data_IF_079266303088
#
_entry.id   IF_079266303088
#
_cell.length_a   1.000
_cell.length_b   1.000
_cell.length_c   1.000
_cell.angle_alpha   90.00
_cell.angle_beta   90.00
_cell.angle_gamma   90.00
#
_symmetry.space_group_name_H-M   'P 1'
#
loop_
_entity.id
_entity.type
_entity.pdbx_description
1 polymer ?
#
# COMPACT_ATOMS: atom_id res chain seq x y z
N UNK A 1 26.58 -9.04 17.07
CA UNK A 1 26.02 -7.41 16.65
C UNK A 1 25.46 -7.37 15.77
N UNK A 2 23.94 -7.51 15.51
CA UNK A 2 23.80 -7.60 14.16
C UNK A 2 23.38 -6.42 13.96
N UNK A 3 24.58 -5.99 12.54
CA UNK A 3 24.52 -4.56 11.84
C UNK A 3 23.13 -4.21 11.33
N UNK A 4 22.28 -3.64 12.23
CA UNK A 4 20.99 -2.99 11.52
C UNK A 4 21.31 -2.18 10.36
N UNK A 5 21.02 -2.94 8.80
CA UNK A 5 20.73 -1.88 8.09
C UNK A 5 19.91 -0.88 8.12
N UNK A 6 20.35 0.60 8.42
CA UNK A 6 19.05 2.02 8.89
C UNK A 6 18.51 1.86 7.17
N UNK A 7 17.33 2.44 8.09
CA UNK A 7 16.03 2.13 7.05
C UNK A 7 15.62 3.91 6.84
N UNK A 8 15.24 4.19 5.93
CA UNK A 8 14.53 5.90 6.41
C UNK A 8 13.66 6.02 4.76
N UNK A 9 12.73 7.01 4.81
CA UNK A 9 11.99 7.26 3.71
C UNK A 9 12.69 7.96 2.41
N UNK A 10 11.91 7.85 1.58
CA UNK A 10 12.51 8.57 0.85
C UNK A 10 11.50 10.04 0.61
N UNK A 11 12.96 10.83 0.86
CA UNK A 11 12.31 11.91 0.98
C UNK A 11 11.25 13.18 0.11
N UNK A 12 11.71 12.83 -1.49
CA UNK A 12 11.82 13.39 -2.64
C UNK A 12 10.57 12.90 -3.34
N UNK A 13 10.16 11.43 -3.19
CA UNK A 13 9.44 11.07 -4.07
C UNK A 13 9.10 9.64 -3.31
N UNK A 14 8.18 9.40 -2.03
CA UNK A 14 8.13 7.94 -1.21
C UNK A 14 6.62 7.52 -2.21
N UNK A 15 7.17 6.39 -2.60
CA UNK A 15 6.02 5.84 -3.53
C UNK A 15 4.75 4.99 -2.43
N UNK A 16 3.80 5.26 -2.53
CA UNK A 16 2.80 4.24 -1.60
C UNK A 16 1.62 3.67 -2.60
N UNK A 17 2.10 2.05 -2.65
CA UNK A 17 0.98 1.19 -3.22
C UNK A 17 -0.28 1.11 -2.32
N UNK A 18 -1.54 0.92 -3.66
CA UNK A 18 -3.01 0.29 -3.44
C UNK A 18 -2.77 -0.89 -2.83
N UNK A 19 -3.35 -1.27 -2.12
CA UNK A 19 -3.64 -2.80 -1.96
C UNK A 19 -5.05 -3.33 -1.85
N UNK A 20 -5.43 -3.12 -3.04
CA UNK A 20 -6.99 -3.95 -3.67
C UNK A 20 -7.34 -5.19 -3.45
N UNK A 21 -8.65 -5.01 -3.07
CA UNK A 21 -9.09 -6.03 -2.75
C UNK A 21 -10.49 -6.22 -3.34
N UNK A 22 -11.46 -7.33 -3.77
CA UNK A 22 -12.60 -7.31 -4.10
C UNK A 22 -13.03 -8.95 -3.98
N UNK A 23 -14.49 -8.55 -4.10
CA UNK A 23 -15.18 -9.96 -3.82
C UNK A 23 -15.23 -10.99 -5.22
N UNK A 24 -14.39 -12.10 -5.60
CA UNK A 24 -14.86 -12.81 -6.88
C UNK A 24 -16.57 -13.13 -7.08
N UNK A 25 -17.00 -12.36 -8.94
CA UNK A 25 -18.31 -12.87 -9.44
C UNK A 25 -18.76 -13.82 -8.71
N UNK A 26 -18.22 -14.50 -9.28
CA UNK A 26 -19.07 -16.24 -8.49
C UNK A 26 -18.28 -16.67 -7.44
N UNK A 27 -17.90 -15.83 -6.59
CA UNK A 27 -17.83 -16.38 -4.80
C UNK A 27 -19.03 -16.97 -4.40
N UNK A 28 -18.67 -18.45 -3.77
CA UNK A 28 -19.67 -19.43 -3.32
C UNK A 28 -20.64 -18.60 -2.03
N UNK A 29 -19.22 -18.25 -1.11
CA UNK A 29 -20.29 -17.19 0.16
C UNK A 29 -20.07 -15.90 -0.10
N UNK A 30 -20.88 -15.21 -1.21
CA UNK A 30 -20.60 -13.83 -1.11
C UNK A 30 -20.78 -12.48 -0.36
N UNK A 31 -21.91 -13.18 1.07
CA UNK A 31 -21.98 -12.28 1.75
C UNK A 31 -21.21 -11.92 3.26
N UNK A 32 -19.91 -13.66 3.66
CA UNK A 32 -18.87 -13.67 4.03
C UNK A 32 -17.96 -13.33 3.73
N UNK A 33 -17.93 -12.67 2.37
CA UNK A 33 -16.63 -12.17 1.72
C UNK A 33 -17.08 -10.68 1.31
N UNK A 34 -18.28 -10.36 1.70
CA UNK A 34 -18.53 -8.80 2.01
C UNK A 34 -18.07 -8.26 3.36
N UNK A 35 -18.65 -9.04 4.19
CA UNK A 35 -18.29 -8.89 5.56
C UNK A 35 -16.59 -8.91 5.96
N UNK A 36 -16.17 -9.69 5.35
CA UNK A 36 -14.62 -9.92 5.59
C UNK A 36 -13.93 -8.29 4.78
N UNK A 37 -14.10 -8.33 4.02
CA UNK A 37 -13.94 -6.94 3.27
C UNK A 37 -14.60 -5.59 4.40
N UNK A 38 -15.89 -5.52 4.65
CA UNK A 38 -15.96 -4.72 6.04
C UNK A 38 -15.06 -4.71 7.11
N UNK A 39 -14.93 -5.78 7.74
CA UNK A 39 -14.03 -5.69 8.85
C UNK A 39 -12.53 -5.42 8.57
N UNK A 40 -12.00 -5.60 7.17
CA UNK A 40 -10.99 -5.16 6.99
C UNK A 40 -10.64 -3.50 6.79
N UNK A 41 -11.55 -2.95 6.61
CA UNK A 41 -11.92 -1.68 6.31
C UNK A 41 -12.11 -0.95 7.49
N UNK A 42 -12.93 -1.93 8.87
CA UNK A 42 -12.77 -1.33 9.79
C UNK A 42 -11.62 -0.89 11.03
N UNK A 43 -11.97 -0.32 11.77
CA UNK A 43 -10.70 0.38 12.37
C UNK A 43 -9.85 -1.01 13.27
N UNK A 44 -10.78 -1.79 13.28
CA UNK A 44 -9.88 -2.67 14.24
C UNK A 44 -9.53 -3.76 13.03
N UNK A 45 -9.87 -3.51 11.76
CA UNK A 45 -9.06 -4.28 11.33
C UNK A 45 -7.94 -4.19 10.72
N UNK A 46 -8.04 -2.22 10.06
CA UNK A 46 -6.88 -1.62 9.67
C UNK A 46 -5.49 -1.63 11.35
N UNK A 47 -6.06 -1.93 12.33
CA UNK A 47 -5.18 -2.22 13.33
C UNK A 47 -4.66 -3.33 13.18
N UNK A 48 -5.16 -4.67 12.75
CA UNK A 48 -4.81 -5.88 12.91
C UNK A 48 -4.05 -5.65 11.23
N UNK A 49 -4.07 -4.95 10.45
CA UNK A 49 -3.30 -5.31 9.07
C UNK A 49 -2.17 -4.39 9.06
N UNK A 50 -2.43 -3.59 10.78
CA UNK A 50 -1.42 -2.57 10.52
C UNK A 50 -0.05 -3.45 11.54
N UNK A 51 -0.60 -4.17 12.72
CA UNK A 51 0.44 -5.08 13.45
C UNK A 51 0.77 -6.20 12.48
N UNK A 52 -0.20 -6.70 11.54
CA UNK A 52 0.92 -7.36 10.26
C UNK A 52 1.93 -6.89 9.66
N UNK A 53 1.97 -5.86 9.61
CA UNK A 53 3.17 -5.16 9.12
C UNK A 53 3.59 -4.58 7.82
N UNK A 54 1.48 -3.93 7.17
CA UNK A 54 1.23 -2.96 6.24
C UNK A 54 0.77 -1.95 7.32
N UNK A 55 0.67 -0.71 5.67
CA UNK A 55 0.17 0.58 6.40
C UNK A 55 -1.34 1.29 6.52
N UNK A 56 -1.42 0.80 7.54
CA UNK A 56 -3.25 0.94 7.42
C UNK A 56 -3.30 2.79 7.11
N UNK A 57 -4.98 3.03 6.32
CA UNK A 57 -4.93 4.76 6.03
C UNK A 57 -5.87 5.20 6.31
N UNK A 58 -6.98 4.78 7.33
CA UNK A 58 -7.63 5.58 8.35
C UNK A 58 -7.11 5.66 9.24
N UNK A 59 -7.38 7.33 8.97
CA UNK A 59 -7.39 8.44 9.75
C UNK A 59 -7.49 8.21 11.53
N UNK A 60 -8.24 7.42 11.85
CA UNK A 60 -8.22 7.02 13.52
C UNK A 60 -7.75 6.03 13.77
N UNK A 61 -6.89 5.43 13.15
CA UNK A 61 -5.73 4.58 13.10
C UNK A 61 -4.06 4.94 13.69
N UNK A 62 -3.76 4.82 15.05
CA UNK A 62 -2.60 6.25 15.58
C UNK A 62 -1.36 4.74 15.75
N UNK A 63 -0.13 5.40 15.55
CA UNK A 63 0.86 5.15 15.80
C UNK A 63 0.96 3.88 17.36
N UNK A 64 0.65 3.81 18.42
CA UNK A 64 -0.05 3.75 19.60
C UNK A 64 -0.23 2.38 18.91
N UNK A 65 -0.65 2.04 18.22
CA UNK A 65 -1.53 1.16 17.58
C UNK A 65 -0.80 -0.17 17.00
N UNK A 66 -0.24 0.78 15.92
CA UNK A 66 0.57 -0.42 15.31
C UNK A 66 1.44 1.13 14.69
N UNK A 67 2.92 -0.05 14.31
CA UNK A 67 4.35 0.91 14.50
C UNK A 67 4.35 1.65 12.91
N UNK A 68 3.89 1.55 12.20
CA UNK A 68 3.65 2.52 10.73
C UNK A 68 2.30 2.63 10.58
N UNK A 69 1.51 4.59 10.47
CA UNK A 69 0.23 4.53 10.15
C UNK A 69 0.63 5.53 7.94
N UNK A 70 -0.42 5.46 7.59
CA UNK A 70 -0.51 6.60 6.32
C UNK A 70 0.07 7.60 6.83
N UNK A 71 -0.49 8.70 7.83
CA UNK A 71 -0.72 9.65 8.35
C UNK A 71 1.18 10.02 9.09
N UNK A 72 1.32 8.78 9.37
CA UNK A 72 2.56 8.60 10.47
C UNK A 72 3.78 9.02 9.16
N UNK A 73 3.64 8.40 7.74
CA UNK A 73 4.59 8.44 6.70
C UNK A 73 4.27 9.75 6.42
N UNK A 74 2.88 10.37 5.76
CA UNK A 74 2.89 11.52 5.68
C UNK A 74 3.24 12.71 6.53
N UNK A 75 3.35 12.68 8.01
CA UNK A 75 3.99 13.85 8.75
C UNK A 75 5.28 13.70 8.20
N UNK A 76 6.04 12.47 8.26
CA UNK A 76 7.37 12.37 8.18
C UNK A 76 7.94 13.00 6.93
N UNK A 77 7.15 12.69 5.48
CA UNK A 77 7.61 13.36 4.30
C UNK A 77 7.48 14.30 3.76
N UNK A 78 5.97 14.51 4.15
CA UNK A 78 5.35 15.68 3.84
C UNK A 78 4.38 15.05 2.83
N UNK A 79 3.00 15.65 2.72
CA UNK A 79 2.22 14.92 1.66
C UNK A 79 2.45 15.13 0.12
N UNK A 80 3.18 16.43 -0.32
CA UNK A 80 3.38 16.40 -1.24
C UNK A 80 4.71 15.93 -2.23
N UNK A 81 5.30 14.92 -1.20
CA UNK A 81 6.38 14.19 -1.48
C UNK A 81 5.99 12.43 -1.43
N UNK A 82 4.19 12.12 -1.08
CA UNK A 82 3.77 10.92 -1.50
C UNK A 82 3.22 10.60 -2.81
N UNK A 83 3.78 9.40 -3.55
CA UNK A 83 3.32 9.41 -4.91
C UNK A 83 2.59 8.05 -4.77
N UNK A 84 1.05 8.28 -4.29
CA UNK A 84 0.11 7.36 -5.01
C UNK A 84 0.19 6.15 -6.02
N UNK A 85 0.68 5.36 -5.92
CA UNK A 85 0.53 4.26 -6.97
C UNK A 85 -0.55 3.38 -7.07
N UNK A 86 -1.48 4.06 -8.09
CA UNK A 86 -3.06 3.41 -8.48
C UNK A 86 -3.11 2.33 -9.82
N UNK A 87 -4.28 1.99 -9.78
CA UNK A 87 -4.44 0.49 -11.05
C UNK A 87 -4.26 1.08 -11.97
N UNK A 88 -4.10 2.82 -12.59
CA UNK A 88 -3.88 2.85 -13.51
C UNK A 88 -2.45 2.59 -14.13
N UNK A 89 -2.70 1.14 -14.94
CA UNK A 89 -1.20 0.92 -15.52
C UNK A 89 -1.06 1.01 -17.08
N UNK A 90 -1.65 2.38 -17.60
CA UNK A 90 -1.00 2.30 -18.72
C UNK A 90 -2.21 1.16 -19.76
N UNK A 91 -2.39 1.58 -21.15
CA UNK A 91 -2.46 0.81 -22.29
C UNK A 91 -1.43 -0.35 -21.67
N UNK A 92 -1.35 -1.42 -22.55
CA UNK A 92 -0.42 -2.66 -22.98
C UNK A 92 1.08 -2.04 -23.80
N UNK A 93 0.58 -1.45 -24.62
CA UNK A 93 1.33 -0.86 -25.55
C UNK A 93 2.08 0.33 -25.01
N UNK A 94 2.10 0.81 -23.76
CA UNK A 94 2.50 1.68 -23.25
C UNK A 94 3.77 0.99 -22.51
N UNK A 95 3.12 -0.74 -21.86
CA UNK A 95 3.70 -1.45 -20.67
C UNK A 95 5.00 -1.99 -21.80
N UNK A 96 4.42 -2.77 -22.72
CA UNK A 96 5.81 -3.01 -23.45
C UNK A 96 6.38 -1.82 -23.95
N UNK A 97 6.57 -1.18 -24.19
CA UNK A 97 7.31 0.49 -24.95
C UNK A 97 8.31 0.82 -23.33
N UNK A 98 7.59 0.55 -22.45
CA UNK A 98 8.24 0.61 -21.08
C UNK A 98 9.24 -0.25 -20.94
N UNK A 99 8.72 -1.57 -20.92
CA UNK A 99 9.33 -2.85 -20.75
C UNK A 99 10.44 -3.01 -21.80
N UNK A 100 10.71 -3.00 -22.96
CA UNK A 100 11.37 -2.87 -23.62
C UNK A 100 12.69 -1.92 -23.86
N UNK A 101 12.13 -0.47 -23.44
CA UNK A 101 13.11 1.02 -23.03
C UNK A 101 14.41 0.25 -22.08
N UNK A 102 13.50 -0.61 -20.97
CA UNK A 102 14.04 -1.19 -19.66
C UNK A 102 14.84 -1.83 -19.69
N UNK A 103 14.80 -3.25 -20.79
CA UNK A 103 15.76 -4.13 -21.06
C UNK A 103 16.71 -3.82 -21.69
N UNK A 104 16.71 -2.97 -22.59
CA UNK A 104 17.65 -2.18 -23.44
C UNK A 104 18.81 -1.01 -22.80
N UNK A 105 18.40 -0.49 -21.80
CA UNK A 105 19.36 0.47 -21.20
C UNK A 105 19.60 0.02 -19.86
N UNK A 106 19.06 -1.56 -18.93
CA UNK A 106 19.17 -1.66 -17.60
C UNK A 106 19.85 -3.53 -17.49
N UNK A 107 19.57 -3.93 -18.87
CA UNK A 107 19.67 -5.54 -18.88
C UNK A 107 18.52 -6.72 -18.73
#
# INVERSE_FOLDING_TARGET
MNKVVGWDYIHDASPMFLRGMGVPKKCPQPNSAKLMLDYILSHEGQVNVGRGGFTPYRADVTTEQTPVTYQGVRDEVGAENIVIIGFDMGSEKEQQDFSKKWVSRLG
#
